data_IF_351123897633
#
_entry.id   IF_351123897633
#
_cell.length_a   1.000
_cell.length_b   1.000
_cell.length_c   1.000
_cell.angle_alpha   90.00
_cell.angle_beta   90.00
_cell.angle_gamma   90.00
#
_symmetry.space_group_name_H-M   'P 1'
#
loop_
_entity.id
_entity.type
_entity.pdbx_description
1 polymer ?
#
# COMPACT_ATOMS: atom_id res chain seq x y z
N UNK A 1 -11.31 9.12 -0.68
CA UNK A 1 -12.63 9.32 0.77
C UNK A 1 -13.78 8.60 0.16
N UNK A 2 -14.85 8.14 0.11
CA UNK A 2 -15.91 8.20 -0.84
C UNK A 2 -17.04 9.30 -0.66
N UNK A 3 -16.76 10.32 -1.59
CA UNK A 3 -17.64 11.61 -1.87
C UNK A 3 -18.95 11.19 -2.51
N UNK A 4 -20.03 11.65 -1.94
CA UNK A 4 -21.23 10.85 -1.81
C UNK A 4 -22.04 10.46 -1.06
N UNK A 5 -22.94 8.98 -1.20
CA UNK A 5 -23.45 8.66 -0.09
C UNK A 5 -23.21 6.91 -0.51
N UNK A 6 -21.99 6.72 0.82
CA UNK A 6 -21.40 5.40 0.33
C UNK A 6 -22.28 3.87 0.83
N UNK A 7 -22.19 3.36 0.25
CA UNK A 7 -22.83 1.77 0.40
C UNK A 7 -22.07 1.02 2.03
N UNK A 8 -23.46 0.64 2.46
CA UNK A 8 -22.97 0.27 3.85
C UNK A 8 -21.82 -0.42 4.05
N UNK A 9 -21.35 -1.49 2.92
CA UNK A 9 -20.17 -2.14 2.74
C UNK A 9 -19.21 -1.47 2.78
N UNK A 10 -18.90 -0.35 2.19
CA UNK A 10 -17.60 0.85 2.13
C UNK A 10 -17.59 1.30 3.29
N UNK A 11 -18.77 1.83 4.16
CA UNK A 11 -18.11 2.16 5.81
C UNK A 11 -17.62 0.99 6.47
N UNK A 12 -18.44 -0.11 6.40
CA UNK A 12 -17.63 -1.11 7.07
C UNK A 12 -15.84 -1.43 7.16
N UNK A 13 -15.72 -1.72 5.81
CA UNK A 13 -14.27 -1.45 5.19
C UNK A 13 -13.43 -0.57 5.54
N UNK A 14 -13.75 0.58 5.55
CA UNK A 14 -13.22 1.93 6.37
C UNK A 14 -13.17 1.27 7.97
N UNK A 15 -13.88 1.48 8.64
CA UNK A 15 -14.03 1.17 10.20
C UNK A 15 -12.56 -0.04 10.99
N UNK A 16 -12.94 -0.86 9.13
CA UNK A 16 -12.16 -1.80 9.85
C UNK A 16 -10.15 -1.72 9.46
N UNK A 17 -10.44 -0.61 8.59
CA UNK A 17 -9.07 -0.44 8.05
C UNK A 17 -8.70 0.62 8.63
N UNK A 18 -9.38 1.47 9.80
CA UNK A 18 -9.17 2.90 10.64
C UNK A 18 -8.66 1.63 12.32
N UNK A 19 -9.31 0.71 12.33
CA UNK A 19 -8.80 -0.53 13.35
C UNK A 19 -7.63 -1.11 13.18
N UNK A 20 -7.49 -1.48 12.41
CA UNK A 20 -6.29 -1.84 11.69
C UNK A 20 -4.99 -1.18 11.73
N UNK A 21 -5.06 0.03 11.56
CA UNK A 21 -3.95 1.29 11.41
C UNK A 21 -3.30 1.33 10.15
N UNK A 22 -4.31 0.53 8.76
CA UNK A 22 -4.23 1.02 7.65
C UNK A 22 -4.15 2.61 7.47
N UNK A 23 -2.88 3.05 7.02
CA UNK A 23 -3.01 4.91 6.32
C UNK A 23 -2.48 4.47 5.09
N UNK A 24 -3.86 5.06 4.01
CA UNK A 24 -3.10 6.16 2.43
C UNK A 24 -2.26 6.66 2.60
N UNK A 25 -0.97 6.64 2.37
CA UNK A 25 -0.15 7.56 2.18
C UNK A 25 0.25 7.66 0.52
N UNK A 26 0.10 8.89 -0.10
CA UNK A 26 0.24 8.90 -1.57
C UNK A 26 1.89 9.87 -1.88
N UNK A 27 2.59 8.98 -2.61
CA UNK A 27 3.99 9.84 -2.97
C UNK A 27 3.69 9.65 -4.37
N UNK A 28 4.26 10.85 -4.58
CA UNK A 28 4.40 10.78 -6.37
C UNK A 28 5.99 10.67 -6.63
N UNK A 29 5.96 9.26 -7.51
CA UNK A 29 7.16 8.45 -8.14
C UNK A 29 7.20 8.14 -9.50
N UNK A 30 8.07 8.25 -9.77
CA UNK A 30 9.03 7.71 -11.70
C UNK A 30 7.81 6.58 -11.96
N UNK A 31 7.00 7.18 -13.15
CA UNK A 31 6.24 6.19 -14.13
C UNK A 31 6.94 4.74 -14.17
N UNK A 32 8.56 4.87 -14.65
CA UNK A 32 9.50 3.96 -15.33
C UNK A 32 9.28 3.18 -13.89
N UNK A 33 9.59 3.71 -13.04
CA UNK A 33 10.07 2.98 -11.61
C UNK A 33 8.88 2.11 -11.05
N UNK A 34 7.92 2.47 -11.30
CA UNK A 34 6.97 2.00 -10.82
C UNK A 34 6.43 1.20 -11.68
N UNK A 35 6.40 0.68 -12.62
CA UNK A 35 5.80 -0.28 -14.12
C UNK A 35 7.46 -1.58 -14.02
N UNK A 36 8.54 -0.89 -13.52
CA UNK A 36 9.82 -2.29 -13.55
C UNK A 36 9.64 -2.60 -12.23
N UNK A 37 9.20 -1.93 -11.26
CA UNK A 37 8.83 -2.47 -9.63
C UNK A 37 7.74 -3.67 -9.70
N UNK A 38 6.68 -3.49 -10.51
CA UNK A 38 5.22 -4.15 -10.86
C UNK A 38 5.90 -5.12 -11.42
N UNK A 39 6.47 -5.52 -12.69
CA UNK A 39 6.98 -6.40 -13.20
C UNK A 39 7.78 -7.31 -12.58
N UNK A 40 8.76 -6.84 -11.56
CA UNK A 40 9.89 -7.57 -10.44
C UNK A 40 8.88 -8.01 -9.52
N UNK A 41 7.92 -7.90 -8.99
CA UNK A 41 6.98 -8.55 -8.22
C UNK A 41 6.55 -9.42 -8.72
N UNK A 42 5.69 -9.13 -9.87
CA UNK A 42 4.97 -10.09 -10.71
C UNK A 42 5.67 -11.43 -10.99
N UNK A 43 7.00 -11.32 -11.36
CA UNK A 43 7.97 -12.37 -11.26
C UNK A 43 8.64 -13.46 -10.22
N UNK A 44 8.74 -12.49 -9.42
CA UNK A 44 9.04 -13.01 -8.17
C UNK A 44 7.48 -13.41 -7.48
N UNK A 45 6.31 -13.33 -7.90
CA UNK A 45 4.83 -13.83 -7.54
C UNK A 45 4.58 -13.35 -5.60
N UNK A 46 5.29 -11.72 -6.09
CA UNK A 46 4.58 -11.39 -4.94
C UNK A 46 4.10 -10.03 -5.25
N UNK A 47 3.35 -9.55 -3.79
CA UNK A 47 2.53 -8.26 -4.05
C UNK A 47 2.95 -7.34 -3.69
N UNK A 48 3.14 -6.29 -4.45
CA UNK A 48 3.99 -4.80 -4.56
C UNK A 48 4.25 -4.39 -3.06
N UNK A 49 2.54 -4.09 -2.47
CA UNK A 49 2.43 -3.93 -1.41
C UNK A 49 3.22 -4.45 -0.59
N UNK A 50 3.02 -5.76 -0.36
CA UNK A 50 3.77 -6.91 0.43
C UNK A 50 5.55 -6.10 0.42
N UNK A 51 5.99 -6.54 -0.79
CA UNK A 51 7.51 -5.78 -0.78
C UNK A 51 8.01 -4.63 -0.45
N UNK A 52 6.71 -3.74 -1.02
CA UNK A 52 6.91 -2.36 -0.26
C UNK A 52 7.09 -2.31 1.21
N UNK A 53 6.26 -3.06 2.00
CA UNK A 53 6.47 -3.07 3.30
C UNK A 53 7.53 -3.71 3.91
N UNK A 54 8.46 -5.02 3.06
CA UNK A 54 9.12 -5.32 3.16
C UNK A 54 10.60 -4.43 3.71
N UNK A 55 10.48 -4.01 2.59
CA UNK A 55 11.56 -2.43 2.00
C UNK A 55 11.62 -1.29 3.26
N UNK A 56 10.86 -1.04 3.51
CA UNK A 56 10.13 -0.12 4.46
C UNK A 56 10.62 -0.79 6.11
N UNK A 57 10.35 -2.04 6.15
CA UNK A 57 10.73 -2.44 7.57
C UNK A 57 12.35 -3.01 7.45
N UNK A 58 13.38 -3.49 6.78
CA UNK A 58 14.32 -3.08 6.58
C UNK A 58 15.06 -1.70 6.50
N UNK A 59 14.63 -0.91 5.93
CA UNK A 59 14.96 0.63 6.45
C UNK A 59 14.73 1.20 7.03
N UNK A 60 13.59 0.66 8.11
CA UNK A 60 13.90 1.25 9.62
C UNK A 60 14.52 0.90 10.24
N UNK A 61 14.68 -0.85 10.75
CA UNK A 61 15.96 -1.51 11.27
C UNK A 61 17.49 -1.18 10.77
N UNK A 62 17.53 -0.28 9.77
CA UNK A 62 19.26 -0.29 9.26
C UNK A 62 19.36 1.45 10.01
N UNK A 63 18.19 1.94 10.10
CA UNK A 63 18.28 3.53 10.42
C UNK A 63 18.42 3.48 12.37
N UNK A 64 17.89 2.56 12.78
CA UNK A 64 18.25 1.97 14.51
C UNK A 64 19.13 1.89 14.61
#
# INVERSE_FOLDING_TARGET
>A
MPKGSPKQQTIASKKYQEKAGYISKSYKLKKDVVEEFRKACEREGVSQAGKITELMQEYINKAE
#
